data_IF_617414234192
#
_entry.id   IF_617414234192
#
_cell.length_a   1.000
_cell.length_b   1.000
_cell.length_c   1.000
_cell.angle_alpha   90.00
_cell.angle_beta   90.00
_cell.angle_gamma   90.00
#
_symmetry.space_group_name_H-M   'P 1'
#
loop_
_entity.id
_entity.type
_entity.pdbx_description
1 polymer ?
#
# COMPACT_ATOMS: atom_id res chain seq x y z
N UNK A 1 -7.01 -14.99 -18.08
CA UNK A 1 -5.26 -14.40 -17.85
C UNK A 1 -5.06 -14.44 -17.13
N UNK A 2 -3.93 -14.85 -16.74
CA UNK A 2 -3.56 -14.94 -15.23
C UNK A 2 -2.97 -13.58 -14.37
N UNK A 3 -2.92 -12.70 -15.41
CA UNK A 3 -2.62 -11.11 -14.95
C UNK A 3 -3.92 -10.09 -14.62
N UNK A 4 -5.05 -10.65 -15.04
CA UNK A 4 -6.39 -10.05 -14.29
C UNK A 4 -6.62 -10.78 -13.62
N UNK A 5 -6.27 -11.83 -13.02
CA UNK A 5 -6.50 -12.34 -11.77
C UNK A 5 -5.76 -11.98 -11.05
N UNK A 6 -4.10 -11.76 -10.78
CA UNK A 6 -3.35 -11.13 -10.04
C UNK A 6 -4.20 -9.41 -9.75
N UNK A 7 -4.10 -8.90 -10.40
CA UNK A 7 -4.53 -7.63 -10.21
C UNK A 7 -6.06 -7.51 -9.56
N UNK A 8 -6.83 -8.72 -9.12
CA UNK A 8 -8.31 -8.75 -8.65
C UNK A 8 -7.66 -8.94 -7.16
N UNK A 9 -7.19 -9.81 -6.99
CA UNK A 9 -6.50 -10.06 -6.10
C UNK A 9 -5.41 -10.00 -5.15
N UNK A 10 -4.53 -8.71 -5.63
CA UNK A 10 -3.90 -7.31 -4.93
C UNK A 10 -4.91 -6.79 -4.28
N UNK A 11 -5.91 -6.12 -5.25
CA UNK A 11 -6.94 -5.08 -5.02
C UNK A 11 -7.78 -6.07 -3.32
N UNK A 12 -8.30 -7.08 -4.17
CA UNK A 12 -9.23 -8.01 -2.24
C UNK A 12 -8.12 -7.89 -1.40
N UNK A 13 -6.96 -8.32 -1.35
CA UNK A 13 -5.98 -7.83 -0.19
C UNK A 13 -5.69 -6.82 0.65
N UNK A 14 -5.04 -6.16 -0.29
CA UNK A 14 -5.85 -4.52 0.35
C UNK A 14 -6.64 -3.73 1.47
N UNK A 15 -7.90 -4.66 0.20
CA UNK A 15 -9.29 -3.92 0.98
C UNK A 15 -9.36 -5.12 2.45
N UNK A 16 -8.94 -5.95 2.78
CA UNK A 16 -9.16 -6.89 3.74
C UNK A 16 -7.69 -6.39 4.88
N UNK A 17 -6.86 -6.22 4.10
CA UNK A 17 -5.84 -5.94 5.09
C UNK A 17 -6.27 -4.45 5.81
N UNK A 18 -6.97 -3.06 5.22
CA UNK A 18 -7.46 -2.16 5.68
C UNK A 18 -8.62 -2.06 6.89
N UNK A 19 -9.20 -3.44 6.93
CA UNK A 19 -10.43 -3.89 7.33
C UNK A 19 -9.47 -4.20 8.64
N UNK A 20 -8.79 -5.16 8.51
CA UNK A 20 -8.02 -6.15 9.55
C UNK A 20 -7.17 -5.39 10.19
N UNK A 21 -6.99 -3.72 9.95
CA UNK A 21 -6.43 -2.50 10.62
C UNK A 21 -7.05 -1.96 11.58
N UNK A 22 -8.07 -1.97 10.81
CA UNK A 22 -9.47 -1.28 11.57
C UNK A 22 -10.02 -1.95 13.08
N UNK A 23 -10.27 -3.09 12.55
CA UNK A 23 -10.28 -3.82 13.70
C UNK A 23 -9.22 -3.96 14.45
N UNK A 24 -7.81 -3.58 14.61
CA UNK A 24 -7.20 -3.26 16.06
C UNK A 24 -7.16 -2.04 16.34
N UNK A 25 -7.29 -1.02 15.80
CA UNK A 25 -7.67 0.48 16.68
C UNK A 25 -7.97 0.53 17.92
N UNK A 26 -9.00 -0.61 18.33
CA UNK A 26 -9.05 -0.24 20.07
C UNK A 26 -7.99 -1.19 21.44
N UNK A 27 -6.98 -1.85 20.17
CA UNK A 27 -5.81 -2.39 21.05
C UNK A 27 -5.72 -3.43 22.24
N UNK A 28 -5.43 -3.73 22.75
CA UNK A 28 -5.56 -5.06 23.47
C UNK A 28 -5.66 -5.01 24.95
N UNK A 29 -6.44 -5.96 25.38
CA UNK A 29 -6.38 -5.39 27.03
C UNK A 29 -5.28 -5.44 28.28
N UNK A 30 -5.45 -4.76 28.83
CA UNK A 30 -4.20 -4.33 29.78
C UNK A 30 -3.36 -2.95 29.19
N UNK A 31 -3.54 -2.39 28.28
CA UNK A 31 -2.83 -1.53 27.89
C UNK A 31 -2.74 -0.06 28.48
N UNK A 32 -2.79 0.53 28.79
CA UNK A 32 -2.63 2.10 29.04
C UNK A 32 -2.72 3.07 28.34
N UNK A 33 -3.63 4.11 28.46
CA UNK A 33 -4.54 5.10 27.58
C UNK A 33 -3.71 5.47 26.46
N UNK A 34 -2.27 6.05 26.96
CA UNK A 34 -1.47 6.56 25.78
C UNK A 34 -0.88 5.21 24.99
N UNK A 35 -0.72 4.16 25.35
CA UNK A 35 -0.46 3.11 24.41
C UNK A 35 -1.68 2.91 23.52
N UNK A 36 -2.73 2.76 24.25
CA UNK A 36 -4.46 2.66 23.46
C UNK A 36 -3.97 3.71 22.53
N UNK A 37 -3.76 4.87 22.98
CA UNK A 37 -3.86 6.08 21.84
C UNK A 37 -2.84 6.21 20.57
N UNK A 38 -1.84 5.43 20.69
CA UNK A 38 -0.22 5.35 20.09
C UNK A 38 -1.40 3.98 19.03
N UNK A 39 -1.61 3.27 19.55
CA UNK A 39 -2.24 2.35 18.68
C UNK A 39 -3.06 2.21 18.15
N UNK A 40 -4.27 3.23 18.15
CA UNK A 40 -5.47 3.80 17.37
C UNK A 40 -4.66 4.38 16.36
N UNK A 41 -4.09 5.39 16.58
CA UNK A 41 -3.25 6.35 15.38
C UNK A 41 -2.69 5.44 14.18
N UNK A 42 -1.76 4.52 14.97
CA UNK A 42 -1.33 4.07 13.70
C UNK A 42 -2.06 2.59 13.26
N UNK A 43 -2.92 2.06 13.65
CA UNK A 43 -4.08 1.26 13.08
C UNK A 43 -4.84 1.77 11.67
N UNK A 44 -5.32 3.24 12.29
CA UNK A 44 -5.87 4.20 11.63
C UNK A 44 -5.05 4.59 9.98
N UNK A 45 -3.79 5.00 10.39
CA UNK A 45 -3.24 5.42 9.34
C UNK A 45 -2.59 4.16 8.09
N UNK A 46 -2.40 3.24 8.99
CA UNK A 46 -1.97 2.00 8.36
C UNK A 46 -3.44 1.47 7.35
N UNK A 47 -4.51 1.54 7.63
CA UNK A 47 -6.16 1.78 7.68
C UNK A 47 -5.90 2.47 5.82
N UNK A 48 -5.64 3.59 6.03
CA UNK A 48 -5.40 4.50 5.30
C UNK A 48 -4.67 4.15 3.83
N UNK A 49 -3.48 4.01 4.59
CA UNK A 49 -2.35 3.70 3.23
C UNK A 49 -3.16 2.36 2.42
N UNK A 50 -3.36 1.60 3.14
CA UNK A 50 -3.82 -0.05 2.41
C UNK A 50 -5.40 0.85 1.44
N UNK A 51 -6.03 1.54 1.64
CA UNK A 51 -7.43 2.20 0.88
C UNK A 51 -6.72 2.93 -0.41
N UNK A 52 -5.84 3.67 0.13
CA UNK A 52 -4.91 4.58 -0.94
C UNK A 52 -3.98 4.12 -1.94
N UNK A 53 -3.64 2.73 -1.70
CA UNK A 53 -3.42 1.71 -2.53
C UNK A 53 -3.90 1.08 -3.59
N UNK A 54 -5.05 0.59 -3.02
CA UNK A 54 -6.19 0.28 -3.28
C UNK A 54 -6.99 1.03 -4.53
N UNK A 55 -7.57 1.96 -4.37
CA UNK A 55 -7.49 3.19 -4.94
C UNK A 55 -6.32 3.53 -6.13
N UNK A 56 -5.46 3.21 -5.83
CA UNK A 56 -4.26 3.78 -7.11
C UNK A 56 -4.17 2.85 -8.06
N UNK A 57 -3.82 1.52 -7.28
CA UNK A 57 -4.06 0.16 -8.50
C UNK A 57 -5.50 0.12 -9.45
N UNK A 58 -6.46 0.07 -8.19
CA UNK A 58 -8.09 0.49 -9.24
C UNK A 58 -7.86 1.32 -10.54
N UNK A 59 -7.32 2.91 -10.18
CA UNK A 59 -7.28 3.49 -11.50
C UNK A 59 -5.72 3.67 -12.18
N UNK A 60 -5.11 2.50 -11.87
CA UNK A 60 -3.74 2.20 -12.54
C UNK A 60 -4.38 1.34 -13.77
N UNK A 61 -5.14 -0.07 -12.99
CA UNK A 61 -5.31 -1.05 -13.79
C UNK A 61 -6.91 -0.76 -14.88
N UNK A 62 -8.00 -0.22 -14.36
CA UNK A 62 -8.95 0.28 -14.44
C UNK A 62 -8.81 1.35 -16.09
N UNK A 63 -7.94 2.06 -16.38
CA UNK A 63 -7.08 2.46 -17.49
C UNK A 63 -6.68 1.92 -18.54
N UNK A 64 -7.35 1.60 -19.63
CA UNK A 64 -7.24 1.10 -20.85
C UNK A 64 -5.56 0.95 -21.09
N UNK A 65 -5.18 0.12 -21.06
CA UNK A 65 -4.21 -0.31 -21.43
C UNK A 65 -3.93 0.29 -23.05
N UNK A 66 -3.25 1.35 -22.86
CA UNK A 66 -2.79 2.00 -24.64
C UNK A 66 -2.15 0.87 -25.42
N UNK A 67 -2.57 0.84 -26.63
CA UNK A 67 -1.68 -0.14 -27.22
C UNK A 67 -0.25 0.49 -27.49
N UNK A 68 0.96 -0.39 -27.24
CA UNK A 68 1.92 -0.02 -26.95
C UNK A 68 2.52 0.75 -28.49
N UNK A 69 1.42 0.84 -29.60
CA UNK A 69 2.23 1.34 -30.94
C UNK A 69 2.13 2.69 -31.23
N UNK A 70 1.82 4.15 -29.88
CA UNK A 70 1.75 5.29 -30.08
C UNK A 70 2.22 6.09 -29.53
N UNK A 71 3.91 6.32 -28.86
CA UNK A 71 4.88 6.73 -28.24
C UNK A 71 5.67 6.55 -27.87
N UNK A 72 6.60 7.08 -29.10
CA UNK A 72 8.19 7.09 -28.94
C UNK A 72 8.29 8.59 -28.40
N UNK A 73 9.20 8.00 -27.51
CA UNK A 73 10.08 9.00 -26.58
C UNK A 73 9.34 10.42 -25.98
N UNK A 74 9.09 9.87 -24.36
CA UNK A 74 9.87 11.10 -23.62
C UNK A 74 10.05 10.54 -22.16
N UNK A 75 11.28 10.04 -22.11
CA UNK A 75 11.92 9.92 -20.48
C UNK A 75 11.84 11.56 -19.79
N UNK A 76 11.37 10.99 -18.83
CA UNK A 76 11.70 11.76 -17.53
C UNK A 76 10.38 11.92 -16.38
N UNK A 77 9.92 11.19 -16.20
CA UNK A 77 9.48 10.81 -14.66
C UNK A 77 10.43 10.91 -13.64
N UNK A 78 9.92 12.19 -12.61
CA UNK A 78 10.81 12.22 -11.83
C UNK A 78 11.11 10.68 -10.93
N UNK A 79 12.08 10.54 -11.08
CA UNK A 79 12.22 8.75 -10.25
C UNK A 79 11.59 8.75 -8.81
N UNK A 80 10.98 8.03 -8.85
CA UNK A 80 10.66 7.49 -7.68
C UNK A 80 11.23 7.80 -6.53
N UNK A 81 11.76 8.56 -5.97
CA UNK A 81 12.65 8.39 -4.59
C UNK A 81 12.29 7.59 -3.89
N UNK A 82 12.37 6.72 -3.81
CA UNK A 82 12.10 5.07 -2.31
C UNK A 82 12.42 6.46 -1.34
N UNK A 83 11.27 5.76 -0.44
CA UNK A 83 11.32 6.73 0.84
C UNK A 83 13.01 5.92 1.69
N UNK A 84 13.77 6.69 1.52
CA UNK A 84 14.80 6.31 2.61
C UNK A 84 15.03 5.34 3.87
N UNK A 85 13.88 5.38 4.51
CA UNK A 85 13.41 4.33 5.40
C UNK A 85 13.24 3.04 4.65
N UNK A 86 12.90 2.86 3.56
CA UNK A 86 13.26 1.30 2.80
C UNK A 86 14.42 1.12 2.35
N UNK A 87 15.19 1.93 2.07
CA UNK A 87 16.18 1.70 1.89
C UNK A 87 17.03 1.06 3.47
N UNK A 88 17.46 1.65 4.02
CA UNK A 88 18.07 1.17 5.28
C UNK A 88 17.57 -0.38 5.87
N UNK A 89 16.04 -0.28 5.51
CA UNK A 89 15.95 -1.97 5.97
C UNK A 89 16.27 -2.78 5.35
N UNK A 90 16.55 -2.92 3.61
CA UNK A 90 17.31 -4.20 2.87
C UNK A 90 18.77 -3.88 2.96
N UNK A 91 19.28 -3.27 3.70
CA UNK A 91 20.91 -3.33 4.27
C UNK A 91 21.06 -3.93 5.58
N UNK A 92 20.13 -4.45 6.12
CA UNK A 92 20.32 -4.85 7.62
C UNK A 92 20.06 -6.22 7.52
N UNK A 93 20.15 -7.33 6.23
CA UNK A 93 20.21 -8.88 5.80
C UNK A 93 21.25 -9.18 5.87
N UNK A 94 22.77 -8.23 5.79
CA UNK A 94 23.59 -8.86 5.07
C UNK A 94 24.79 -8.62 6.95
N UNK A 95 24.85 -9.45 7.54
CA UNK A 95 25.71 -9.76 8.42
C UNK A 95 25.42 -11.51 8.62
#
# INVERSE_FOLDING_TARGET
>A
MLLKEEMRRVRKTLEWRATWWEQRREGWEGQDGAIREGVRAYASRQAEIQRGLHTRFTRLWDRPLAPLGSQEESNEGPGASLDPLLESLVEEDEE
#
